data_IF_489135321565
#
_entry.id   IF_489135321565
#
_cell.length_a   1.000
_cell.length_b   1.000
_cell.length_c   1.000
_cell.angle_alpha   90.00
_cell.angle_beta   90.00
_cell.angle_gamma   90.00
#
_symmetry.space_group_name_H-M   'P 1'
#
loop_
_entity.id
_entity.type
_entity.pdbx_description
1 polymer ?
#
# COMPACT_ATOMS: atom_id res chain seq x y z
N UNK A 1 46.61 32.39 -34.62
CA UNK A 1 46.38 30.84 -33.86
C UNK A 1 47.16 30.02 -34.45
N UNK A 2 48.33 29.32 -33.89
CA UNK A 2 49.08 28.57 -34.68
C UNK A 2 48.11 27.12 -35.02
N UNK A 3 48.47 26.24 -36.24
CA UNK A 3 48.16 25.40 -36.73
C UNK A 3 47.80 24.31 -35.89
N UNK A 4 48.77 24.03 -35.07
CA UNK A 4 49.26 23.00 -34.00
C UNK A 4 48.19 23.24 -32.64
N UNK A 5 48.03 24.38 -32.63
CA UNK A 5 47.08 24.36 -31.63
C UNK A 5 45.11 24.32 -32.29
N UNK A 6 45.09 24.67 -33.21
CA UNK A 6 43.67 23.99 -33.76
C UNK A 6 43.51 22.49 -33.97
N UNK A 7 44.53 22.29 -34.26
CA UNK A 7 44.50 20.42 -34.86
C UNK A 7 44.38 20.07 -33.15
N UNK A 8 44.89 20.27 -32.10
CA UNK A 8 44.82 19.86 -30.75
C UNK A 8 43.02 19.98 -30.30
N UNK A 9 43.19 21.29 -30.63
CA UNK A 9 41.64 21.78 -30.16
C UNK A 9 40.54 20.49 -30.84
N UNK A 10 40.76 20.29 -32.13
CA UNK A 10 39.67 19.37 -33.04
C UNK A 10 39.55 18.19 -32.30
N UNK A 11 41.15 17.53 -32.03
CA UNK A 11 40.98 16.16 -31.37
C UNK A 11 40.61 16.27 -30.35
N UNK A 12 40.47 17.06 -29.43
CA UNK A 12 39.77 17.37 -28.19
C UNK A 12 37.91 17.21 -28.29
N UNK A 13 37.89 18.21 -28.96
CA UNK A 13 35.87 18.22 -29.25
C UNK A 13 35.72 16.81 -30.31
N UNK A 14 36.67 15.98 -30.91
CA UNK A 14 36.04 14.88 -31.64
C UNK A 14 36.06 13.87 -30.35
N UNK A 15 37.24 13.79 -29.81
CA UNK A 15 37.05 12.96 -28.46
C UNK A 15 35.81 13.42 -27.38
N UNK A 16 35.71 14.51 -27.11
CA UNK A 16 34.79 14.46 -26.16
C UNK A 16 33.34 14.22 -26.98
N UNK A 17 32.86 14.76 -28.24
CA UNK A 17 32.00 13.86 -29.09
C UNK A 17 32.01 12.36 -28.90
N UNK A 18 32.79 11.55 -29.01
CA UNK A 18 33.81 10.12 -29.12
C UNK A 18 32.83 9.33 -27.88
N UNK A 19 33.50 10.03 -26.60
CA UNK A 19 32.85 9.56 -25.38
C UNK A 19 31.36 9.53 -25.48
N UNK A 20 30.82 11.11 -25.62
CA UNK A 20 29.18 11.23 -25.62
C UNK A 20 28.29 10.68 -26.22
N UNK A 21 29.13 10.10 -27.47
CA UNK A 21 28.17 8.97 -28.18
C UNK A 21 28.34 8.05 -27.50
N UNK A 22 29.70 6.92 -27.24
CA UNK A 22 29.77 6.08 -26.55
C UNK A 22 28.91 5.80 -25.26
N UNK A 23 28.73 6.63 -24.31
CA UNK A 23 27.99 7.03 -23.05
C UNK A 23 26.22 6.62 -23.96
N UNK A 24 26.19 7.64 -24.31
CA UNK A 24 24.45 7.17 -25.10
C UNK A 24 23.98 5.55 -25.87
N UNK A 25 25.44 5.84 -26.23
CA UNK A 25 25.10 3.68 -27.14
C UNK A 25 24.80 2.92 -25.81
N UNK A 26 26.13 3.27 -25.00
CA UNK A 26 25.88 2.19 -23.78
C UNK A 26 24.86 2.31 -22.92
N UNK A 27 23.81 3.35 -23.01
CA UNK A 27 23.39 3.97 -21.79
C UNK A 27 21.61 2.94 -22.83
N UNK A 28 21.84 3.61 -24.05
CA UNK A 28 20.50 3.28 -25.12
C UNK A 28 20.49 1.59 -25.08
N UNK A 29 21.89 1.05 -25.14
CA UNK A 29 21.82 -0.83 -25.68
C UNK A 29 21.45 -1.11 -24.05
N UNK A 30 22.11 -0.90 -22.69
CA UNK A 30 21.52 -1.16 -21.61
C UNK A 30 20.00 -0.87 -20.91
N UNK A 31 19.90 -0.01 -21.80
CA UNK A 31 18.15 0.54 -21.50
C UNK A 31 17.52 -0.77 -22.17
N UNK A 32 18.09 -0.51 -23.20
CA UNK A 32 17.00 -2.03 -24.38
C UNK A 32 17.57 -3.65 -23.77
N UNK A 33 18.47 -3.69 -23.50
CA UNK A 33 18.61 -4.93 -22.64
C UNK A 33 17.73 -5.07 -21.39
N UNK A 34 17.59 -4.33 -20.43
CA UNK A 34 17.09 -4.45 -19.06
C UNK A 34 15.55 -4.55 -19.38
N UNK A 35 15.28 -3.55 -20.62
CA UNK A 35 13.93 -3.32 -21.13
C UNK A 35 13.31 -4.95 -21.89
N UNK A 36 14.44 -5.77 -22.43
CA UNK A 36 13.89 -6.97 -23.11
C UNK A 36 13.64 -7.88 -22.19
N UNK A 37 14.86 -8.00 -21.32
CA UNK A 37 15.14 -8.91 -20.03
C UNK A 37 13.42 -9.08 -19.29
N UNK A 38 12.98 -7.70 -18.98
CA UNK A 38 11.40 -7.42 -18.29
C UNK A 38 10.57 -7.94 -18.69
N UNK A 39 10.62 -7.88 -20.05
CA UNK A 39 9.63 -8.26 -21.18
C UNK A 39 9.36 -10.26 -21.13
N UNK A 40 10.79 -10.77 -20.43
CA UNK A 40 10.36 -11.86 -20.20
C UNK A 40 10.13 -12.49 -19.09
N UNK A 41 10.69 -11.71 -18.34
CA UNK A 41 10.13 -12.38 -16.43
C UNK A 41 8.19 -13.08 -16.71
N UNK A 42 8.42 -14.10 -15.94
CA UNK A 42 7.13 -14.94 -15.77
C UNK A 42 6.94 -15.42 -14.30
N UNK A 43 6.40 -14.84 -13.42
CA UNK A 43 5.84 -15.36 -12.09
C UNK A 43 5.57 -17.10 -11.95
N UNK A 44 6.54 -17.46 -10.93
CA UNK A 44 6.18 -19.14 -11.12
C UNK A 44 5.50 -18.94 -10.02
N UNK A 45 4.50 -19.63 -9.71
CA UNK A 45 3.39 -20.04 -8.23
C UNK A 45 3.41 -21.06 -7.89
N UNK A 46 3.39 -21.26 -6.83
CA UNK A 46 3.40 -22.52 -6.29
C UNK A 46 1.42 -22.78 -6.69
N UNK A 47 1.54 -24.38 -7.15
CA UNK A 47 -0.29 -24.53 -7.36
C UNK A 47 -0.59 -25.15 -6.00
N UNK A 48 -1.32 -23.70 -5.57
CA UNK A 48 -1.83 -24.06 -4.27
C UNK A 48 -3.20 -24.21 -4.43
N UNK A 49 -3.61 -24.98 -4.40
CA UNK A 49 -5.75 -25.65 -4.14
C UNK A 49 -5.94 -25.24 -2.28
N UNK A 50 -5.11 -25.44 -1.77
CA UNK A 50 -5.63 -25.42 -0.47
C UNK A 50 -5.83 -23.61 0.30
N UNK A 51 -5.34 -22.57 -0.46
CA UNK A 51 -5.77 -21.60 0.04
C UNK A 51 -6.87 -20.70 -0.71
N UNK A 52 -6.87 -19.76 -0.26
CA UNK A 52 -8.38 -18.53 -0.79
C UNK A 52 -7.73 -17.20 -0.98
N UNK A 53 -6.88 -16.63 -0.44
CA UNK A 53 -6.88 -15.17 -0.47
C UNK A 53 -5.04 -15.22 -0.90
N UNK A 54 -4.11 -16.33 -0.89
CA UNK A 54 -2.83 -16.21 -0.59
C UNK A 54 -2.26 -17.21 -2.62
N UNK A 55 -1.43 -16.30 -3.15
CA UNK A 55 -1.02 -17.40 -3.95
C UNK A 55 0.35 -17.45 -4.27
N UNK A 56 0.96 -18.25 -3.53
CA UNK A 56 2.88 -18.13 -3.17
C UNK A 56 3.65 -17.97 -4.47
N UNK A 57 4.48 -17.20 -4.07
CA UNK A 57 5.40 -16.71 -5.59
C UNK A 57 7.01 -17.81 -5.36
N UNK A 58 7.15 -18.68 -6.16
CA UNK A 58 8.38 -19.63 -6.13
C UNK A 58 9.37 -19.25 -6.21
N UNK A 59 9.26 -18.24 -7.52
CA UNK A 59 10.01 -18.09 -8.39
C UNK A 59 10.06 -16.66 -9.42
N UNK A 60 10.46 -16.32 -10.72
CA UNK A 60 10.39 -15.65 -11.93
C UNK A 60 11.52 -16.65 -12.81
N UNK A 61 10.73 -16.96 -13.46
CA UNK A 61 11.18 -17.28 -15.15
C UNK A 61 11.46 -16.37 -15.92
N UNK A 62 12.31 -16.35 -17.15
CA UNK A 62 12.40 -15.78 -18.33
C UNK A 62 11.69 -16.27 -19.50
N UNK A 63 10.55 -15.75 -19.52
CA UNK A 63 9.72 -16.27 -21.08
C UNK A 63 9.47 -14.89 -21.58
N UNK A 64 8.07 -15.80 -22.51
CA UNK A 64 8.40 -14.40 -24.09
C UNK A 64 6.96 -13.77 -23.31
N UNK A 65 6.62 -13.60 -22.11
CA UNK A 65 5.14 -12.72 -21.11
C UNK A 65 5.87 -11.34 -21.13
N UNK A 66 4.72 -10.67 -21.40
CA UNK A 66 4.97 -9.07 -20.89
C UNK A 66 4.31 -8.83 -19.14
N UNK A 67 5.32 -8.97 -18.42
CA UNK A 67 5.07 -8.49 -16.92
C UNK A 67 5.69 -7.04 -16.73
N UNK A 68 5.11 -6.72 -15.51
CA UNK A 68 5.92 -5.60 -15.05
C UNK A 68 6.03 -4.29 -16.08
N UNK A 69 5.18 -4.48 -17.06
CA UNK A 69 4.80 -2.56 -17.72
C UNK A 69 3.89 -2.15 -16.77
N UNK A 70 4.34 -0.75 -17.22
CA UNK A 70 3.01 0.11 -16.71
C UNK A 70 2.04 0.51 -18.04
N UNK A 71 0.85 0.29 -17.11
CA UNK A 71 -0.11 -0.18 -18.46
C UNK A 71 -0.65 2.09 -18.07
N UNK A 72 -0.47 2.37 -19.50
CA UNK A 72 -0.31 3.82 -19.38
C UNK A 72 -1.79 4.38 -19.87
N UNK A 73 -2.75 3.04 -20.31
CA UNK A 73 -4.04 3.45 -20.63
C UNK A 73 -5.07 3.68 -19.10
N UNK A 74 -4.43 2.76 -18.38
CA UNK A 74 -5.24 2.91 -16.85
C UNK A 74 -4.89 4.19 -16.43
N UNK A 75 -3.31 4.52 -16.63
CA UNK A 75 -3.40 5.87 -16.04
C UNK A 75 -3.46 7.08 -16.55
N UNK A 76 -3.83 7.57 -17.80
CA UNK A 76 -4.54 8.44 -18.78
C UNK A 76 -6.29 8.21 -17.81
N UNK A 77 -6.90 7.16 -17.81
CA UNK A 77 -8.26 7.48 -17.38
C UNK A 77 -8.21 8.15 -16.16
N UNK A 78 -7.09 7.53 -14.76
CA UNK A 78 -7.70 7.67 -13.92
C UNK A 78 -7.00 9.01 -13.38
N UNK A 79 -6.10 9.12 -14.17
CA UNK A 79 -5.45 11.23 -14.26
C UNK A 79 -6.38 11.87 -14.91
N UNK A 80 -7.22 11.44 -15.88
CA UNK A 80 -8.55 12.28 -16.21
C UNK A 80 -9.47 12.54 -15.49
N UNK A 81 -10.11 11.46 -14.60
CA UNK A 81 -10.86 11.54 -13.18
C UNK A 81 -10.37 12.87 -12.28
N UNK A 82 -9.10 12.14 -11.85
CA UNK A 82 -8.55 12.98 -10.80
C UNK A 82 -8.75 14.76 -11.46
N UNK A 83 -7.84 14.73 -12.27
CA UNK A 83 -7.73 16.09 -12.79
C UNK A 83 -9.43 17.15 -12.34
N UNK A 84 -10.64 16.67 -13.09
CA UNK A 84 -11.60 16.68 -13.00
C UNK A 84 -12.44 17.14 -11.15
N UNK A 85 -11.70 16.19 -10.62
CA UNK A 85 -11.92 16.05 -8.76
C UNK A 85 -11.18 17.54 -8.43
N UNK A 86 -9.95 17.91 -8.82
CA UNK A 86 -9.28 19.13 -8.27
C UNK A 86 -10.31 20.83 -9.18
N UNK A 87 -10.20 20.24 -10.56
CA UNK A 87 -11.52 21.41 -10.71
C UNK A 87 -12.86 21.93 -10.15
N UNK A 88 -13.00 20.61 -9.67
CA UNK A 88 -14.08 20.55 -8.67
C UNK A 88 -13.90 21.11 -7.60
N UNK A 89 -13.21 21.10 -7.04
CA UNK A 89 -12.42 21.26 -5.76
C UNK A 89 -12.68 20.07 -4.77
N UNK A 90 -13.12 18.78 -5.54
CA UNK A 90 -13.17 17.89 -4.13
C UNK A 90 -12.48 16.92 -3.13
N UNK A 91 -11.09 17.48 -3.85
CA UNK A 91 -9.79 17.11 -2.88
C UNK A 91 -8.55 18.18 -3.51
N UNK A 92 -7.83 18.14 -2.36
CA UNK A 92 -6.47 18.78 -2.58
C UNK A 92 -5.28 17.95 -2.98
N UNK A 93 -5.25 16.46 -2.93
CA UNK A 93 -4.44 15.81 -3.28
C UNK A 93 -5.37 13.72 -3.49
N UNK A 94 -5.12 13.65 -4.26
CA UNK A 94 -5.28 12.09 -5.25
C UNK A 94 -4.65 11.55 -5.56
N UNK A 95 -3.68 10.29 -5.05
CA UNK A 95 -2.84 9.37 -5.46
C UNK A 95 -3.20 7.57 -5.44
N UNK A 96 -3.26 7.19 -6.83
CA UNK A 96 -3.69 6.02 -6.76
C UNK A 96 -2.41 5.02 -7.34
N UNK A 97 -2.21 4.15 -6.88
CA UNK A 97 -1.61 3.23 -7.16
C UNK A 97 -2.28 1.69 -7.75
N UNK A 98 -2.04 1.03 -8.61
CA UNK A 98 -2.21 -0.68 -8.81
C UNK A 98 -1.28 -1.32 -9.42
N UNK A 99 -1.82 -2.32 -9.25
CA UNK A 99 -0.65 -3.34 -10.03
C UNK A 99 -1.54 -5.09 -9.70
N UNK A 100 -1.69 -5.54 -11.11
CA UNK A 100 -1.94 -6.65 -11.28
C UNK A 100 -0.82 -7.93 -10.65
N UNK A 101 -1.82 -8.87 -9.95
CA UNK A 101 -1.24 -9.68 -8.56
C UNK A 101 -0.74 -10.75 -9.77
N UNK A 102 -1.09 -10.80 -11.13
CA UNK A 102 -0.91 -12.14 -11.69
C UNK A 102 0.21 -11.92 -13.03
N UNK A 103 0.31 -10.36 -13.55
CA UNK A 103 1.40 -10.64 -14.96
C UNK A 103 1.97 -9.26 -13.93
N UNK A 104 1.88 -8.45 -12.90
CA UNK A 104 2.78 -7.73 -12.16
C UNK A 104 3.24 -6.36 -13.16
N UNK A 105 1.70 -6.16 -14.07
CA UNK A 105 1.56 -5.12 -14.62
C UNK A 105 1.27 -3.42 -13.60
N UNK A 106 0.86 -2.41 -14.23
CA UNK A 106 1.40 -1.50 -12.68
C UNK A 106 0.68 -0.26 -13.65
N UNK A 107 -0.16 0.86 -12.62
CA UNK A 107 -0.50 1.79 -13.41
C UNK A 107 -0.59 2.76 -12.01
N UNK A 108 -0.20 4.15 -11.96
CA UNK A 108 0.45 5.02 -10.69
C UNK A 108 -0.15 6.39 -11.58
N UNK A 109 -0.80 7.12 -10.32
CA UNK A 109 -1.24 8.11 -11.11
C UNK A 109 -0.56 9.37 -9.07
N UNK A 110 0.61 9.94 -9.36
CA UNK A 110 0.68 10.97 -8.13
C UNK A 110 1.26 9.27 -6.86
N UNK A 111 1.58 8.39 -7.26
CA UNK A 111 2.17 7.57 -6.89
C UNK A 111 3.05 7.37 -5.62
N UNK A 112 3.84 8.23 -5.71
CA UNK A 112 5.36 8.42 -4.95
C UNK A 112 4.63 9.45 -4.02
N UNK A 113 4.22 10.30 -3.73
CA UNK A 113 3.31 11.11 -2.98
C UNK A 113 3.30 10.45 -1.96
N UNK A 114 3.71 11.00 -0.58
CA UNK A 114 3.52 10.71 0.74
C UNK A 114 2.04 11.38 1.48
N UNK A 115 1.84 10.19 2.46
CA UNK A 115 0.21 10.99 3.25
C UNK A 115 0.81 10.20 4.38
N UNK A 116 -0.21 11.24 5.64
CA UNK A 116 -0.18 10.91 7.25
C UNK A 116 -1.02 9.50 7.01
N UNK A 117 -0.55 8.37 6.99
CA UNK A 117 -1.05 7.08 6.91
C UNK A 117 -2.43 6.76 8.12
N UNK A 118 -2.67 7.41 8.60
CA UNK A 118 -3.63 6.35 9.63
C UNK A 118 -3.89 5.42 9.57
N UNK A 119 -4.97 4.98 10.19
CA UNK A 119 -5.44 3.28 10.35
C UNK A 119 -4.86 1.87 9.22
N UNK A 120 -4.76 2.78 7.77
CA UNK A 120 -4.09 1.77 6.79
C UNK A 120 -2.59 1.01 7.83
N UNK A 121 -1.80 1.43 8.36
CA UNK A 121 -0.56 1.23 9.19
C UNK A 121 -1.07 -0.26 10.41
N UNK A 122 -2.44 -0.53 10.75
CA UNK A 122 -2.26 -1.29 11.62
C UNK A 122 -1.90 -2.87 10.69
N UNK A 123 -1.99 -3.01 9.29
CA UNK A 123 -1.90 -3.95 8.90
C UNK A 123 -0.29 -4.06 9.55
N UNK A 124 0.49 -3.74 9.44
CA UNK A 124 2.04 -3.72 10.08
C UNK A 124 2.41 -4.38 11.32
N UNK A 125 1.35 -3.70 11.95
CA UNK A 125 1.33 -4.29 13.59
C UNK A 125 0.99 -5.71 13.74
N UNK A 126 -0.50 -6.09 12.54
CA UNK A 126 -0.76 -7.45 12.95
C UNK A 126 0.57 -8.49 12.22
N UNK A 127 0.71 -8.26 11.15
CA UNK A 127 2.37 -8.85 10.53
C UNK A 127 2.98 -9.32 11.66
N UNK A 128 3.12 -8.00 12.51
CA UNK A 128 4.97 -7.82 13.76
C UNK A 128 4.06 -9.39 14.79
N UNK A 129 2.76 -9.41 14.74
CA UNK A 129 2.25 -9.94 15.96
C UNK A 129 2.35 -11.70 15.34
N UNK A 130 2.43 -12.26 13.72
CA UNK A 130 2.30 -13.11 13.38
C UNK A 130 3.89 -13.45 13.30
N UNK A 131 4.94 -12.57 13.03
CA UNK A 131 5.96 -13.02 12.98
C UNK A 131 6.19 -13.26 14.67
N UNK A 132 5.88 -12.66 15.50
CA UNK A 132 6.11 -13.28 16.98
C UNK A 132 5.17 -14.50 17.06
N UNK A 133 4.13 -14.85 16.90
CA UNK A 133 4.07 -16.16 16.61
C UNK A 133 4.61 -17.29 16.24
N UNK A 134 5.57 -17.28 15.41
CA UNK A 134 6.33 -18.10 14.92
C UNK A 134 7.45 -18.06 15.54
N UNK A 135 7.73 -17.84 16.66
CA UNK A 135 8.63 -17.83 17.83
C UNK A 135 7.99 -18.14 19.13
N UNK A 136 6.85 -17.68 19.49
CA UNK A 136 6.04 -17.99 20.27
C UNK A 136 4.40 -17.80 19.84
N UNK A 137 4.00 -19.59 19.84
CA UNK A 137 2.84 -20.01 19.45
C UNK A 137 1.68 -19.09 20.13
N UNK A 138 2.51 -19.15 21.61
CA UNK A 138 1.17 -19.30 22.26
C UNK A 138 0.89 -17.64 22.73
N UNK A 139 1.10 -16.79 21.73
CA UNK A 139 1.06 -15.07 22.15
C UNK A 139 -0.47 -14.82 21.29
N UNK A 140 -0.96 -15.84 20.27
CA UNK A 140 -2.29 -15.66 19.72
C UNK A 140 -3.40 -15.81 20.81
N UNK A 141 -3.01 -16.42 21.74
CA UNK A 141 -3.84 -16.96 22.92
C UNK A 141 -4.00 -16.42 23.59
N UNK A 142 -2.41 -15.28 24.12
CA UNK A 142 -2.42 -14.89 25.41
C UNK A 142 -3.52 -13.51 25.67
N UNK A 143 -3.97 -13.65 26.93
CA UNK A 143 -4.98 -12.29 27.05
C UNK A 143 -4.47 -11.50 27.73
N UNK A 144 -4.76 -10.06 27.11
CA UNK A 144 -4.73 -8.57 27.56
C UNK A 144 -5.51 -8.11 28.31
N UNK A 145 -5.61 -7.22 29.54
CA UNK A 145 -6.65 -6.68 29.73
C UNK A 145 -6.42 -4.86 29.45
N UNK A 146 -7.72 -4.82 29.10
CA UNK A 146 -8.01 -3.47 28.74
C UNK A 146 -8.34 -2.41 29.88
N UNK A 147 -7.46 -1.56 30.34
CA UNK A 147 -7.27 -0.62 31.69
C UNK A 147 -7.86 0.50 31.50
N UNK A 148 -7.87 0.90 32.56
CA UNK A 148 -8.18 2.65 32.58
C UNK A 148 -6.99 3.44 31.55
N UNK A 149 -5.98 2.68 32.35
CA UNK A 149 -5.03 3.63 31.71
C UNK A 149 -4.50 3.77 29.80
N UNK A 150 -5.18 2.63 29.39
CA UNK A 150 -5.30 2.28 27.73
C UNK A 150 -6.58 3.29 27.68
N UNK A 151 -7.51 3.49 28.54
CA UNK A 151 -8.44 3.34 27.40
C UNK A 151 -8.14 5.23 27.76
N UNK A 152 -7.35 5.87 28.62
CA UNK A 152 -7.23 7.35 28.73
C UNK A 152 -5.94 7.96 27.49
N UNK A 153 -5.13 6.61 26.97
CA UNK A 153 -4.10 6.54 26.22
C UNK A 153 -5.47 7.40 24.97
N UNK A 154 -6.34 5.97 24.61
CA UNK A 154 -6.86 6.51 23.50
C UNK A 154 -8.13 7.39 23.24
N UNK A 155 -8.54 8.08 24.46
CA UNK A 155 -9.30 9.19 24.68
C UNK A 155 -8.39 10.56 23.95
N UNK A 156 -6.91 10.53 24.10
CA UNK A 156 -5.83 11.55 23.44
C UNK A 156 -5.76 11.19 21.95
N UNK A 157 -6.36 10.25 21.37
CA UNK A 157 -6.13 9.99 19.55
C UNK A 157 -7.28 11.20 19.52
N UNK A 158 -6.81 12.30 18.44
CA UNK A 158 -7.19 13.65 18.01
C UNK A 158 -8.94 12.79 17.13
N UNK A 159 -8.75 11.46 16.69
CA UNK A 159 -9.95 11.16 15.59
C UNK A 159 -9.66 9.68 16.29
N UNK A 160 -10.79 9.32 16.78
CA UNK A 160 -11.24 8.32 17.49
C UNK A 160 -12.24 7.41 16.61
N UNK A 161 -12.10 5.76 16.33
CA UNK A 161 -12.78 5.05 15.51
C UNK A 161 -14.15 4.33 16.60
N UNK A 162 -14.95 4.01 16.24
CA UNK A 162 -15.41 3.31 17.78
C UNK A 162 -14.83 2.35 18.00
N UNK A 163 -15.15 1.85 19.72
CA UNK A 163 -14.00 1.54 20.58
C UNK A 163 -15.16 0.20 21.29
N UNK A 164 -15.12 -1.44 20.69
CA UNK A 164 -15.53 -2.28 20.69
C UNK A 164 -15.14 -3.07 22.24
N UNK A 165 -14.05 -2.03 23.26
CA UNK A 165 -13.84 -2.91 24.34
C UNK A 165 -14.15 -2.52 25.32
N UNK A 166 -14.34 -3.13 26.42
CA UNK A 166 -14.94 -2.55 27.72
C UNK A 166 -13.19 -2.73 28.60
N UNK A 167 -13.63 -1.52 29.67
CA UNK A 167 -13.06 -1.35 30.53
C UNK A 167 -13.06 -2.89 31.32
N UNK A 168 -11.67 -3.21 32.51
CA UNK A 168 -11.65 -4.32 32.84
C UNK A 168 -12.25 -5.39 32.39
N UNK A 169 -11.98 -5.54 31.15
CA UNK A 169 -12.34 -7.10 30.57
C UNK A 169 -11.06 -7.31 29.98
N UNK A 170 -10.95 -9.02 29.75
CA UNK A 170 -9.53 -9.16 29.24
C UNK A 170 -10.22 -10.57 27.54
N UNK A 171 -9.31 -9.85 26.83
CA UNK A 171 -9.47 -10.42 25.20
C UNK A 171 -8.02 -11.03 25.03
N UNK A 172 -8.52 -11.96 24.02
CA UNK A 172 -6.93 -12.74 23.50
C UNK A 172 -6.71 -11.90 22.66
N UNK A 173 -4.84 -12.00 22.25
CA UNK A 173 -4.38 -11.18 21.15
C UNK A 173 -5.02 -11.07 20.08
N UNK A 174 -5.37 -12.76 19.39
CA UNK A 174 -6.14 -12.33 18.01
C UNK A 174 -7.10 -12.09 18.34
N UNK A 175 -8.30 -12.09 19.34
CA UNK A 175 -9.45 -11.18 19.07
C UNK A 175 -9.07 -9.90 18.66
N UNK A 176 -7.91 -9.12 19.32
CA UNK A 176 -7.58 -7.82 19.42
C UNK A 176 -7.22 -7.21 18.27
N UNK A 177 -6.36 -8.60 17.35
CA UNK A 177 -5.56 -8.61 15.80
C UNK A 177 -7.32 -8.28 15.31
N UNK A 178 -8.15 -9.42 14.86
CA UNK A 178 -9.44 -9.21 14.41
C UNK A 178 -10.19 -7.64 14.50
N UNK A 179 -10.38 -7.82 15.84
CA UNK A 179 -11.08 -6.14 16.13
C UNK A 179 -10.33 -5.05 15.45
N UNK A 180 -8.84 -4.79 15.47
CA UNK A 180 -8.04 -3.93 14.88
C UNK A 180 -8.06 -3.82 13.38
N UNK A 181 -8.66 -4.76 13.00
CA UNK A 181 -8.17 -4.98 11.43
C UNK A 181 -9.55 -4.68 10.74
N UNK A 182 -10.86 -5.18 11.45
CA UNK A 182 -12.31 -5.43 10.66
C UNK A 182 -12.84 -4.20 11.22
N UNK A 183 -12.59 -3.81 12.12
CA UNK A 183 -13.48 -2.71 12.87
C UNK A 183 -12.66 -1.32 12.68
N UNK A 184 -11.25 -1.32 12.28
CA UNK A 184 -10.14 -0.26 12.70
C UNK A 184 -10.34 0.33 14.36
N UNK A 185 -10.95 -0.61 15.08
CA UNK A 185 -10.64 -0.49 16.46
C UNK A 185 -9.72 0.13 16.96
N UNK A 186 -9.20 1.46 17.75
CA UNK A 186 -8.30 1.91 18.49
C UNK A 186 -7.51 1.65 19.60
N UNK A 187 -8.92 1.27 20.73
CA UNK A 187 -8.43 0.42 21.68
C UNK A 187 -7.32 -0.78 21.45
N UNK A 188 -8.27 -1.54 20.59
CA UNK A 188 -7.29 -2.72 20.09
C UNK A 188 -6.10 -2.71 19.70
N UNK A 189 -6.05 -1.54 18.86
CA UNK A 189 -4.52 -1.34 18.17
C UNK A 189 -3.46 -0.58 19.48
N UNK A 190 -4.11 0.23 20.15
CA UNK A 190 -3.28 0.71 21.22
C UNK A 190 -2.89 -0.14 22.20
N UNK A 191 -3.66 -1.47 23.02
CA UNK A 191 -3.64 -2.32 23.53
C UNK A 191 -2.59 -3.25 22.79
N UNK A 192 -2.68 -3.79 21.60
CA UNK A 192 -1.82 -4.04 21.09
C UNK A 192 -0.33 -3.77 20.88
N UNK A 193 -0.06 -2.20 20.46
CA UNK A 193 1.32 -1.85 20.06
C UNK A 193 1.64 -1.59 21.72
N UNK A 194 1.32 -1.30 22.88
CA UNK A 194 1.59 -1.71 24.26
C UNK A 194 2.33 -2.98 24.61
N UNK A 195 1.72 -4.15 24.10
CA UNK A 195 2.30 -5.44 24.12
C UNK A 195 3.14 -5.88 23.48
N UNK A 196 2.90 -5.84 22.03
CA UNK A 196 3.78 -6.03 20.86
C UNK A 196 5.34 -6.56 21.70
N UNK A 197 6.36 -7.11 21.06
CA UNK A 197 7.74 -7.38 21.01
C UNK A 197 8.05 -6.11 20.20
N UNK A 198 8.99 -5.06 20.61
CA UNK A 198 9.54 -3.56 20.57
C UNK A 198 10.14 -4.28 19.00
N UNK A 199 11.50 -5.35 19.42
CA UNK A 199 12.30 -5.46 18.54
C UNK A 199 11.89 -6.25 17.28
N UNK A 200 10.68 -7.01 16.96
CA UNK A 200 10.13 -7.44 16.24
C UNK A 200 9.21 -6.69 15.20
N UNK A 201 8.24 -5.30 16.12
CA UNK A 201 7.72 -4.63 15.43
C UNK A 201 8.96 -3.74 14.74
N UNK A 202 10.11 -3.15 15.38
CA UNK A 202 11.06 -2.53 14.91
C UNK A 202 11.67 -3.26 13.34
N UNK A 203 12.02 -4.14 13.44
CA UNK A 203 11.89 -5.41 12.24
C UNK A 203 11.50 -5.60 11.44
N UNK A 204 10.22 -5.49 11.86
CA UNK A 204 9.12 -5.26 10.37
C UNK A 204 8.73 -4.02 9.68
N UNK A 205 9.20 -2.83 10.92
CA UNK A 205 9.23 -1.50 9.95
C UNK A 205 10.52 -1.26 9.14
N UNK A 206 11.18 -1.91 9.73
CA UNK A 206 12.94 -1.99 8.63
C UNK A 206 12.93 -2.32 7.66
N UNK A 207 12.80 -3.88 7.51
CA UNK A 207 12.35 -4.76 6.67
C UNK A 207 11.87 -4.17 5.36
N UNK A 208 10.28 -3.83 5.91
CA UNK A 208 9.43 -2.89 5.13
C UNK A 208 10.45 -1.62 4.33
N UNK A 209 10.74 -1.08 5.52
CA UNK A 209 11.34 0.20 4.58
C UNK A 209 10.84 1.62 5.47
N UNK A 210 9.74 1.30 6.33
CA UNK A 210 8.36 2.07 6.71
C UNK A 210 9.08 2.63 7.90
N UNK A 211 9.32 4.32 7.72
CA UNK A 211 9.55 4.70 8.93
C UNK A 211 8.77 4.23 10.61
N UNK A 212 9.11 4.29 11.56
CA UNK A 212 8.60 3.85 12.61
C UNK A 212 7.81 4.98 13.27
N UNK A 213 6.52 4.59 13.74
CA UNK A 213 5.71 5.64 14.21
C UNK A 213 6.18 6.52 15.60
N UNK A 214 6.49 7.68 15.54
CA UNK A 214 7.04 8.36 16.71
C UNK A 214 8.38 8.65 16.98
N UNK A 215 9.17 8.57 16.01
CA UNK A 215 10.44 8.15 15.75
C UNK A 215 10.78 9.58 14.62
N UNK A 216 9.84 9.95 13.75
CA UNK A 216 10.15 11.14 13.38
C UNK A 216 8.79 12.02 13.43
N UNK A 217 8.55 13.20 12.54
CA UNK A 217 8.00 14.19 12.51
C UNK A 217 7.42 14.46 11.03
N UNK A 218 7.51 13.17 10.57
CA UNK A 218 7.09 12.77 8.94
C UNK A 218 6.65 11.49 8.70
N UNK A 219 6.00 11.05 9.75
CA UNK A 219 5.22 9.50 9.87
C UNK A 219 4.63 9.61 8.39
N UNK A 220 4.56 9.49 7.09
CA UNK A 220 4.27 9.14 6.30
C UNK A 220 4.58 8.22 5.26
N UNK A 221 3.44 7.71 4.48
CA UNK A 221 3.62 6.63 3.35
C UNK A 221 3.17 6.73 2.06
N UNK A 222 3.89 5.99 1.17
CA UNK A 222 3.09 6.51 -0.54
C UNK A 222 2.15 5.15 -0.91
N UNK A 223 1.04 5.41 -1.89
CA UNK A 223 0.18 3.88 -1.85
C UNK A 223 1.25 3.35 -2.78
N UNK A 224 1.79 3.34 -3.45
CA UNK A 224 2.96 2.60 -4.27
C UNK A 224 3.88 1.66 -3.36
N UNK A 225 4.00 2.65 -1.89
CA UNK A 225 5.30 1.63 -0.82
C UNK A 225 3.90 0.64 -0.03
N UNK A 226 3.48 0.98 0.39
CA UNK A 226 1.94 0.72 0.80
C UNK A 226 1.57 -0.85 0.39
N UNK A 227 1.32 -0.48 -0.69
CA UNK A 227 0.64 -1.92 -1.90
C UNK A 227 2.06 -3.00 -1.59
N UNK A 228 3.43 -2.85 -1.15
CA UNK A 228 4.32 -3.37 -0.85
C UNK A 228 3.83 -4.70 -0.47
N UNK A 229 3.06 -4.28 1.15
CA UNK A 229 2.62 -4.90 2.09
C UNK A 229 1.80 -5.84 1.49
N UNK A 230 0.97 -5.37 0.91
CA UNK A 230 -0.55 -6.42 0.20
C UNK A 230 0.02 -7.31 -0.50
N UNK A 231 1.02 -7.02 -1.17
CA UNK A 231 1.87 -7.42 -2.12
C UNK A 231 2.61 -9.11 -1.16
N UNK A 232 3.34 -8.87 -0.63
CA UNK A 232 4.43 -9.57 0.67
C UNK A 232 2.84 -10.89 1.16
N UNK A 233 2.33 -10.18 1.76
CA UNK A 233 0.86 -11.03 2.09
C UNK A 233 0.72 -11.80 1.04
N UNK A 234 0.02 -11.37 -0.44
CA UNK A 234 -0.70 -12.26 -1.50
C UNK A 234 0.54 -13.14 -1.45
N UNK A 235 1.95 -13.17 -1.33
CA UNK A 235 2.65 -14.06 -2.36
C UNK A 235 3.73 -14.76 -0.81
N UNK A 236 2.36 -14.34 0.12
CA UNK A 236 3.05 -15.34 1.63
C UNK A 236 4.90 -15.12 1.43
N UNK A 237 5.63 -13.73 1.40
CA UNK A 237 6.84 -14.18 1.12
C UNK A 237 7.34 -13.40 2.67
N UNK A 238 6.76 -13.12 3.59
CA UNK A 238 7.77 -12.53 4.50
C UNK A 238 7.22 -13.21 6.14
N UNK A 239 5.86 -13.47 6.07
CA UNK A 239 5.51 -14.03 7.25
C UNK A 239 4.57 -15.77 6.41
N UNK A 240 4.42 -16.89 7.31
CA UNK A 240 4.10 -18.27 6.76
C UNK A 240 3.06 -18.23 6.06
N UNK A 241 2.82 -19.05 5.01
CA UNK A 241 1.73 -19.16 4.38
C UNK A 241 0.24 -19.17 5.01
N UNK A 242 0.44 -19.81 5.64
CA UNK A 242 -0.68 -19.75 7.06
C UNK A 242 -1.30 -18.65 7.67
N UNK A 243 0.05 -17.70 7.83
CA UNK A 243 -0.14 -16.85 8.73
C UNK A 243 -1.08 -15.59 7.80
N UNK A 244 -0.40 -15.94 6.58
CA UNK A 244 -0.62 -14.49 5.32
C UNK A 244 -2.16 -14.97 5.08
N UNK A 245 -2.41 -15.95 4.64
CA UNK A 245 -4.16 -16.59 4.30
C UNK A 245 -4.48 -15.88 5.53
N UNK A 246 -4.50 -16.37 7.06
CA UNK A 246 -5.25 -15.62 7.57
C UNK A 246 -5.48 -14.27 7.86
N UNK A 247 -4.30 -13.28 7.49
CA UNK A 247 -3.98 -11.89 7.52
C UNK A 247 -5.14 -11.59 6.32
N UNK A 248 -4.81 -12.02 5.45
CA UNK A 248 -5.56 -11.31 4.31
C UNK A 248 -7.27 -12.34 4.37
N UNK A 249 -7.64 -13.26 5.02
CA UNK A 249 -9.11 -13.21 5.85
C UNK A 249 -9.82 -12.55 6.09
N UNK A 250 -8.88 -11.96 7.46
CA UNK A 250 -9.69 -10.74 8.82
C UNK A 250 -9.45 -9.55 7.44
N UNK A 251 -8.37 -8.91 7.03
CA UNK A 251 -8.27 -8.46 6.15
C UNK A 251 -10.10 -7.89 5.24
N UNK A 252 -10.31 -9.13 4.59
CA UNK A 252 -11.84 -9.35 3.93
C UNK A 252 -13.16 -8.75 4.40
N UNK A 253 -13.05 -9.10 5.82
CA UNK A 253 -13.94 -9.14 6.54
C UNK A 253 -13.98 -7.87 7.49
N UNK A 254 -13.55 -6.48 6.34
CA UNK A 254 -13.85 -5.63 7.31
C UNK A 254 -14.89 -5.01 6.73
N UNK A 255 -15.17 -4.03 7.88
CA UNK A 255 -16.67 -3.22 8.15
C UNK A 255 -16.79 -1.75 7.08
N UNK A 256 -15.85 -1.68 6.82
CA UNK A 256 -15.69 -0.28 5.81
C UNK A 256 -16.63 -0.90 4.13
N UNK A 257 -17.72 -0.79 4.20
CA UNK A 257 -18.28 -0.78 3.03
C UNK A 257 -18.41 0.12 2.35
N UNK A 258 -17.51 1.38 2.36
CA UNK A 258 -17.41 2.50 1.34
C UNK A 258 -16.14 2.28 0.48
N UNK A 259 -15.56 3.30 -0.31
CA UNK A 259 -14.18 3.43 -1.40
C UNK A 259 -14.06 2.43 -2.11
N UNK A 260 -13.01 1.28 -1.84
CA UNK A 260 -12.99 0.30 -2.69
C UNK A 260 -13.45 -0.87 -2.76
N UNK A 261 -14.71 -1.15 -2.09
CA UNK A 261 -15.35 -2.25 -1.50
C UNK A 261 -16.80 -1.72 -2.39
N UNK A 262 -17.08 -0.43 -2.20
CA UNK A 262 -18.10 0.46 -3.15
C UNK A 262 -18.51 0.22 -4.59
N UNK A 263 -17.01 0.49 -5.02
CA UNK A 263 -16.50 0.46 -6.37
C UNK A 263 -16.71 -0.46 -7.58
N UNK A 264 -17.04 -1.99 -6.28
CA UNK A 264 -16.79 -3.13 -7.01
C UNK A 264 -18.38 -4.03 -7.13
N UNK A 265 -18.37 -5.08 -8.16
CA UNK A 265 -20.08 -5.70 -7.69
C UNK A 265 -20.17 -6.40 -6.52
N UNK A 266 -21.39 -6.47 -6.47
CA UNK A 266 -21.45 -7.59 -4.63
C UNK A 266 -20.54 -8.59 -5.14
N UNK A 267 -20.62 -9.48 -4.12
CA UNK A 267 -20.25 -10.85 -4.17
C UNK A 267 -18.39 -10.85 -4.59
N UNK A 268 -17.98 -9.84 -5.22
CA UNK A 268 -16.57 -9.78 -5.24
C UNK A 268 -15.60 -9.49 -3.96
N UNK A 269 -14.41 -10.13 -3.48
CA UNK A 269 -14.01 -10.15 -2.51
C UNK A 269 -13.21 -9.24 -2.69
N UNK A 270 -12.36 -8.31 -1.00
CA UNK A 270 -11.91 -7.58 -1.09
C UNK A 270 -11.01 -7.02 0.47
N UNK A 271 -9.96 -7.68 0.63
CA UNK A 271 -9.31 -7.94 1.34
C UNK A 271 -8.45 -6.55 1.43
N UNK A 272 -9.15 -5.47 2.77
CA UNK A 272 -8.69 -3.75 2.37
C UNK A 272 -8.36 -3.57 3.84
N UNK A 273 -7.74 -2.73 3.85
CA UNK A 273 -7.77 -1.53 4.96
C UNK A 273 -7.58 0.11 4.75
N UNK A 274 -8.65 0.76 5.36
CA UNK A 274 -9.02 1.60 5.18
C UNK A 274 -8.23 2.22 6.93
N UNK A 275 -7.87 3.66 6.39
CA UNK A 275 -7.68 4.46 7.11
C UNK A 275 -7.57 6.51 7.11
N UNK A 276 -8.08 6.71 8.37
CA UNK A 276 -8.61 8.07 8.74
C UNK A 276 -7.48 9.24 9.28
N UNK A 277 -7.10 10.57 8.62
CA UNK A 277 -6.02 10.88 9.67
C UNK A 277 -6.65 12.39 9.68
N UNK A 278 -6.11 13.11 10.31
CA UNK A 278 -6.38 15.07 10.73
C UNK A 278 -4.58 15.45 10.55
N UNK A 279 -4.31 16.14 9.69
CA UNK A 279 -3.74 17.58 10.16
C UNK A 279 -4.08 18.37 11.04
N UNK A 280 -3.81 18.68 11.71
CA UNK A 280 -3.65 20.09 12.98
C UNK A 280 -2.75 20.74 13.18
N UNK A 281 -3.06 22.02 12.78
CA UNK A 281 -2.08 23.20 13.26
C UNK A 281 -1.53 23.22 14.90
N UNK A 282 -0.61 23.13 15.00
CA UNK A 282 0.29 22.89 16.33
C UNK A 282 0.05 23.89 17.59
N UNK A 283 -0.47 25.28 16.88
CA UNK A 283 -0.35 26.64 17.60
C UNK A 283 -2.20 27.06 17.48
N UNK A 284 -2.93 27.16 16.70
CA UNK A 284 -4.36 27.00 16.43
C UNK A 284 -5.38 25.68 16.63
N UNK A 285 -4.69 25.06 16.80
CA UNK A 285 -5.10 24.12 16.69
C UNK A 285 -6.55 23.90 16.15
N UNK A 286 -6.20 23.80 14.97
CA UNK A 286 -7.67 24.52 13.51
C UNK A 286 -6.72 22.33 13.02
N UNK A 287 -7.94 22.18 12.23
CA UNK A 287 -7.34 21.05 11.19
C UNK A 287 -7.79 21.50 9.97
N UNK A 288 -6.14 21.24 9.14
CA UNK A 288 -5.34 22.18 8.33
C UNK A 288 -6.11 20.92 7.00
N UNK A 289 -5.63 19.67 7.00
CA UNK A 289 -6.43 18.94 6.05
C UNK A 289 -7.24 17.46 6.58
N UNK A 290 -7.65 16.73 6.27
CA UNK A 290 -8.63 15.51 6.24
C UNK A 290 -7.83 14.53 5.55
N UNK A 291 -7.30 13.55 5.71
CA UNK A 291 -6.96 12.60 5.20
C UNK A 291 -8.02 10.85 5.03
N UNK A 292 -8.60 10.82 3.69
CA UNK A 292 -9.32 9.14 4.00
C UNK A 292 -8.11 7.97 2.85
N UNK A 293 -8.18 7.08 3.60
CA UNK A 293 -7.20 6.41 2.35
C UNK A 293 -7.71 5.01 2.29
N UNK A 294 -7.99 4.06 1.04
CA UNK A 294 -8.67 2.66 1.03
C UNK A 294 -7.15 1.84 0.61
N UNK A 295 -6.57 1.38 0.89
CA UNK A 295 -6.08 -0.34 0.02
C UNK A 295 -6.35 -1.40 0.35
N UNK A 296 -6.08 -2.32 -0.49
CA UNK A 296 -6.72 -3.26 -0.41
C UNK A 296 -6.10 -4.44 -1.97
N UNK A 297 -6.59 -5.69 -1.96
CA UNK A 297 -6.60 -6.53 -2.84
C UNK A 297 -7.93 -7.00 -3.24
N UNK A 298 -8.37 -6.88 -4.70
CA UNK A 298 -9.73 -7.39 -5.18
C UNK A 298 -9.29 -8.44 -5.86
N UNK A 299 -10.09 -9.32 -5.62
CA UNK A 299 -10.37 -10.56 -6.01
C UNK A 299 -11.04 -11.17 -6.99
N UNK A 300 -10.82 -9.73 -8.53
CA UNK A 300 -12.08 -10.14 -9.64
C UNK A 300 -11.72 -11.19 -10.47
N UNK A 301 -12.59 -11.75 -10.98
CA UNK A 301 -12.51 -12.94 -11.62
C UNK A 301 -11.36 -13.48 -12.78
N UNK A 302 -11.25 -11.95 -13.62
CA UNK A 302 -10.14 -11.38 -14.43
C UNK A 302 -8.65 -12.29 -14.25
N UNK A 303 -8.20 -11.52 -13.19
CA UNK A 303 -7.41 -11.55 -11.99
C UNK A 303 -7.18 -10.72 -10.94
N UNK A 304 -6.64 -11.27 -9.84
CA UNK A 304 -6.77 -10.23 -8.71
C UNK A 304 -5.77 -9.22 -8.61
N UNK A 305 -5.85 -8.13 -8.09
CA UNK A 305 -5.17 -7.11 -8.02
C UNK A 305 -4.62 -6.26 -6.83
N UNK A 306 -3.94 -5.62 -6.16
CA UNK A 306 -3.79 -4.39 -5.42
C UNK A 306 -4.21 -3.70 -5.99
N UNK A 307 -5.22 -2.37 -5.48
CA UNK A 307 -5.14 -0.93 -5.63
C UNK A 307 -5.28 -0.23 -3.83
N UNK A 308 -4.57 0.76 -4.14
CA UNK A 308 -4.38 1.57 -2.97
C UNK A 308 -4.70 3.01 -3.46
N UNK A 309 -5.51 3.76 -2.75
CA UNK A 309 -6.13 4.74 -3.06
C UNK A 309 -5.87 6.07 -1.59
N UNK A 310 -5.48 7.16 -1.88
CA UNK A 310 -4.72 8.14 -0.75
C UNK A 310 -5.63 9.41 -0.88
N UNK A 311 -6.00 9.99 -0.49
CA UNK A 311 -6.75 11.64 -0.53
C UNK A 311 -6.42 11.92 0.58
N UNK A 312 -6.35 13.72 0.07
CA UNK A 312 -6.34 14.55 1.50
C UNK A 312 -7.26 15.76 0.92
N UNK A 313 -8.14 16.37 1.59
CA UNK A 313 -9.30 16.99 1.32
C UNK A 313 -8.68 18.34 2.53
N UNK A 314 -8.62 19.95 2.53
CA UNK A 314 -8.59 20.93 2.64
C UNK A 314 -9.32 21.13 4.01
N UNK A 315 -9.11 21.04 5.26
CA UNK A 315 -9.84 21.65 6.35
C UNK A 315 -10.45 20.20 6.73
N UNK A 316 -11.35 20.08 7.49
CA UNK A 316 -12.25 19.41 8.26
C UNK A 316 -13.29 18.71 7.69
N UNK A 317 -13.60 17.89 7.29
CA UNK A 317 -14.18 16.63 6.35
C UNK A 317 -14.96 15.61 7.19
N UNK A 318 -16.04 15.78 6.49
CA UNK A 318 -17.15 13.89 6.99
C UNK A 318 -16.32 12.44 6.20
N UNK A 319 -15.28 12.96 5.32
CA UNK A 319 -14.63 12.06 4.47
C UNK A 319 -15.81 11.34 3.39
N UNK A 320 -17.33 11.92 3.37
CA UNK A 320 -18.12 11.52 2.03
C UNK A 320 -17.90 11.77 1.08
N UNK A 321 -16.89 12.94 0.35
CA UNK A 321 -16.45 13.28 -0.57
C UNK A 321 -15.53 12.49 -1.08
N UNK A 322 -14.80 12.20 -0.35
CA UNK A 322 -13.06 11.16 -0.53
C UNK A 322 -13.50 9.98 -0.53
N UNK A 323 -14.74 9.03 0.35
CA UNK A 323 -15.29 7.81 0.27
C UNK A 323 -15.50 8.12 -1.23
N UNK A 324 -16.10 8.49 -1.66
CA UNK A 324 -16.89 8.35 -3.20
C UNK A 324 -15.50 8.91 -3.99
N UNK A 325 -14.88 9.76 -4.22
CA UNK A 325 -13.88 9.87 -5.33
C UNK A 325 -12.84 8.07 -5.28
N UNK A 326 -12.58 7.79 -4.19
CA UNK A 326 -11.90 6.19 -3.95
C UNK A 326 -13.22 5.05 -4.57
N UNK A 327 -14.39 5.23 -4.35
CA UNK A 327 -15.31 4.03 -4.64
C UNK A 327 -15.25 4.50 -6.71
N UNK A 328 -15.32 5.61 -7.13
CA UNK A 328 -15.49 5.83 -8.19
C UNK A 328 -14.30 5.28 -9.29
N UNK A 329 -12.90 5.68 -8.44
CA UNK A 329 -11.32 5.04 -9.27
C UNK A 329 -11.96 3.56 -8.62
N UNK A 330 -12.12 2.94 -7.86
CA UNK A 330 -12.07 1.74 -7.54
C UNK A 330 -13.82 0.66 -8.81
N UNK A 331 -14.00 1.67 -9.09
CA UNK A 331 -15.14 1.11 -10.12
C UNK A 331 -14.46 1.11 -11.60
N UNK A 332 -14.08 2.11 -11.64
CA UNK A 332 -13.22 2.37 -12.97
C UNK A 332 -12.32 1.10 -13.16
N UNK A 333 -11.38 0.98 -12.12
CA UNK A 333 -9.99 0.16 -12.66
C UNK A 333 -10.90 -1.34 -12.63
N UNK A 334 -11.82 -1.52 -12.00
CA UNK A 334 -12.41 -2.93 -11.96
C UNK A 334 -13.54 -3.00 -13.30
N UNK A 335 -13.83 -2.24 -13.89
CA UNK A 335 -14.51 -2.19 -15.12
C UNK A 335 -13.46 -2.26 -15.85
N UNK A 336 -12.15 -1.65 -16.28
CA UNK A 336 -11.05 -2.03 -17.40
C UNK A 336 -10.53 -3.49 -17.20
N UNK A 337 -10.45 -3.56 -15.73
CA UNK A 337 -9.70 -5.16 -15.26
C UNK A 337 -10.41 -6.31 -15.90
N UNK A 338 -11.83 -5.79 -16.20
CA UNK A 338 -12.88 -7.27 -16.44
C UNK A 338 -13.06 -6.60 -18.03
N UNK A 339 -12.80 -5.43 -18.88
CA UNK A 339 -12.85 -5.44 -20.09
C UNK A 339 -11.77 -6.00 -21.03
N UNK A 340 -11.12 -6.92 -20.27
CA UNK A 340 -9.57 -7.31 -21.07
C UNK A 340 -8.93 -6.17 -21.96
N UNK A 341 -8.84 -5.24 -21.77
CA UNK A 341 -8.38 -3.97 -21.62
C UNK A 341 -6.70 -3.81 -21.21
N UNK A 342 -6.42 -4.49 -20.29
CA UNK A 342 -5.64 -4.85 -19.55
C UNK A 342 -4.76 -6.37 -19.74
N UNK A 343 -5.06 -7.00 -20.99
CA UNK A 343 -3.69 -7.96 -21.13
C UNK A 343 -3.07 -7.75 -21.70
#
# INVERSE_FOLDING_TARGET
MDNKIKTIFLCIVFLVIGIGAGYGFEYEFSYQQTKHLIKNIVPVRENNFNYHYIYPLLRYDFGNAKYFLEDKNLEEKINAYIQQQYQAQNAESISVYFSNLSAGTWSGVNADTSYIPGSIMKVLIMMAYYRESQLDSSIMAKNLVYTDQVNQAVSKIPYVNPVNLTVGQSYSTKYLLEDMIENSDDAADTLLLLNVNQSILDDVFGDLKVTVPGTTSNYTISPKDYTSFLRILYNATYITEVDSEEALSILSKSTYHDGIYAGVPSGVEVAQKYGESLDVDPQTKEVTATYLHNCGIVYAKAYPYTLCIMTKAKGLTDHKQQAAIIKDISAMVYKYVNSGSGK
#
